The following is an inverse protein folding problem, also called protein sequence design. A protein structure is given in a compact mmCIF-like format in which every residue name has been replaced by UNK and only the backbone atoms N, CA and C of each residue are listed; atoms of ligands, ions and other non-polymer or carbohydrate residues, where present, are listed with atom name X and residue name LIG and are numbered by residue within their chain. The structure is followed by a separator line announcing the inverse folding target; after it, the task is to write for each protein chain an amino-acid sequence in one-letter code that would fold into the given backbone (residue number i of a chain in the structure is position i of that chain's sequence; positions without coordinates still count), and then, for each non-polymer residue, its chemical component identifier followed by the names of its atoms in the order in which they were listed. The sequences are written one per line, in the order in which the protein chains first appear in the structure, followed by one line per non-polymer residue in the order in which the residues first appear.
data_IF_715458293206
#
_entry.id   IF_715458293206
#
_cell.length_a   1.000
_cell.length_b   1.000
_cell.length_c   1.000
_cell.angle_alpha   90.00
_cell.angle_beta   90.00
_cell.angle_gamma   90.00
#
_symmetry.space_group_name_H-M   'P 1'
#
loop_
_entity.id
_entity.type
_entity.pdbx_description
1 polymer ?
#
# COMPACT_ATOMS: atom_id res chain seq x y z
N UNK A 1 1.46 13.64 -5.99
CA UNK A 1 -0.04 12.38 -6.66
C UNK A 1 -0.95 12.74 -6.73
N UNK A 2 -2.10 13.89 -6.20
CA UNK A 2 -2.72 14.44 -6.76
C UNK A 2 -3.26 14.84 -8.12
N UNK A 3 -2.07 15.90 -8.44
CA UNK A 3 -1.78 16.16 -9.80
C UNK A 3 -1.37 15.50 -10.64
N UNK A 4 -0.62 14.15 -10.55
CA UNK A 4 -0.20 13.18 -11.49
C UNK A 4 -1.45 12.43 -11.41
N UNK A 5 -2.41 12.30 -10.35
CA UNK A 5 -3.80 11.28 -10.96
C UNK A 5 -4.67 12.07 -11.64
N UNK A 6 -4.54 13.33 -11.80
CA UNK A 6 -5.33 14.16 -12.49
C UNK A 6 -5.05 14.39 -14.16
N UNK A 7 -3.56 14.43 -14.14
CA UNK A 7 -3.12 14.63 -15.16
C UNK A 7 -3.32 13.14 -15.79
N UNK A 8 -3.29 11.53 -15.73
CA UNK A 8 -3.58 10.12 -15.63
C UNK A 8 -5.02 9.82 -16.28
N UNK A 9 -6.12 10.66 -15.74
CA UNK A 9 -7.13 10.85 -15.86
C UNK A 9 -7.70 11.61 -16.66
N UNK A 10 -6.85 12.56 -17.34
CA UNK A 10 -7.37 13.49 -18.22
C UNK A 10 -7.76 13.46 -19.45
N UNK A 11 -9.07 13.96 -19.69
CA UNK A 11 -10.10 13.23 -21.02
C UNK A 11 -11.07 12.11 -20.44
N UNK A 12 -10.56 11.33 -19.51
CA UNK A 12 -11.85 10.25 -19.91
C UNK A 12 -12.57 10.20 -18.45
N UNK A 13 -13.94 9.83 -19.16
CA UNK A 13 -15.43 9.67 -18.89
C UNK A 13 -15.23 9.92 -17.27
N UNK A 14 -16.26 10.16 -16.67
CA UNK A 14 -16.42 10.10 -14.86
C UNK A 14 -16.48 8.61 -14.79
N UNK A 15 -17.05 8.24 -15.45
CA UNK A 15 -17.51 6.47 -14.87
C UNK A 15 -16.64 5.89 -15.61
N UNK A 16 -15.60 5.95 -16.04
CA UNK A 16 -14.84 4.83 -16.66
C UNK A 16 -14.34 4.31 -15.57
N UNK A 17 -13.90 3.33 -15.73
CA UNK A 17 -12.97 2.04 -15.16
C UNK A 17 -11.37 2.62 -14.25
N UNK A 18 -11.35 2.74 -12.61
CA UNK A 18 -10.29 2.84 -12.50
C UNK A 18 -9.43 1.70 -13.24
N UNK A 19 -8.40 2.48 -13.74
CA UNK A 19 -7.03 1.64 -14.15
C UNK A 19 -5.70 1.74 -13.41
N UNK A 20 -5.27 2.92 -12.50
CA UNK A 20 -4.35 3.55 -11.87
C UNK A 20 -3.84 2.50 -10.68
N UNK A 21 -3.21 1.52 -10.95
CA UNK A 21 -1.92 1.13 -10.13
C UNK A 21 -1.27 1.99 -8.77
N UNK A 22 -0.81 2.20 -7.67
CA UNK A 22 0.02 2.12 -6.78
C UNK A 22 0.66 1.71 -6.43
N UNK A 23 1.78 1.65 -6.85
CA UNK A 23 2.73 0.73 -6.11
C UNK A 23 3.97 2.46 -5.17
N UNK A 24 3.99 1.63 -4.14
CA UNK A 24 5.24 2.60 -2.95
C UNK A 24 5.60 1.55 -1.92
N UNK A 25 6.39 2.43 -1.28
CA UNK A 25 7.82 1.43 -0.71
C UNK A 25 7.76 2.88 0.40
N UNK A 26 7.88 1.69 1.70
CA UNK A 26 8.94 2.72 2.73
C UNK A 26 7.39 3.88 3.54
N UNK A 27 7.99 4.91 3.20
CA UNK A 27 7.33 5.98 4.08
C UNK A 27 5.71 6.51 2.76
N UNK A 28 6.51 6.08 2.11
CA UNK A 28 5.56 6.47 0.49
C UNK A 28 4.18 5.34 0.23
N UNK A 29 4.03 4.53 1.70
CA UNK A 29 3.01 3.77 1.73
C UNK A 29 1.99 4.41 2.23
N UNK A 30 2.47 5.17 3.86
CA UNK A 30 1.48 6.10 4.50
C UNK A 30 1.24 7.49 3.32
N UNK A 31 2.14 7.59 2.36
CA UNK A 31 1.79 8.97 1.85
C UNK A 31 0.04 8.15 0.96
N UNK A 32 0.14 6.90 0.16
CA UNK A 32 -1.01 6.41 -0.40
C UNK A 32 -1.68 6.83 0.76
N UNK A 33 -1.91 6.28 2.02
CA UNK A 33 -3.30 5.77 2.96
C UNK A 33 -3.60 7.60 3.13
N UNK A 34 -2.41 8.66 3.61
CA UNK A 34 -2.75 9.78 3.68
C UNK A 34 -3.65 10.42 2.37
N UNK A 35 -2.75 10.31 0.91
CA UNK A 35 -3.40 10.99 0.21
C UNK A 35 -5.27 10.47 -0.38
N UNK A 36 -5.23 9.13 0.34
CA UNK A 36 -6.76 8.32 -0.08
C UNK A 36 -7.58 8.27 0.72
N UNK A 37 -7.45 8.90 2.11
CA UNK A 37 -8.10 9.63 3.01
C UNK A 37 -8.99 10.83 3.06
N UNK A 38 -7.99 11.85 1.98
CA UNK A 38 -8.26 13.22 1.68
C UNK A 38 -8.98 13.74 0.44
N UNK A 39 -8.15 12.60 -0.67
CA UNK A 39 -8.49 12.53 -2.13
C UNK A 39 -10.13 12.65 -2.67
N UNK A 40 -10.47 13.35 -3.39
CA UNK A 40 -11.87 13.03 -4.57
C UNK A 40 -11.70 11.97 -5.61
N UNK A 41 -10.12 12.10 -5.87
CA UNK A 41 -9.43 10.97 -6.98
C UNK A 41 -9.35 9.66 -6.35
N UNK A 42 -9.67 8.95 -5.00
CA UNK A 42 -8.91 8.22 -4.76
C UNK A 42 -10.09 6.69 -5.60
N UNK A 43 -11.04 7.01 -5.86
CA UNK A 43 -11.96 6.08 -7.05
C UNK A 43 -11.09 5.99 -8.33
N UNK A 44 -10.56 6.53 -8.67
CA UNK A 44 -9.51 6.29 -9.92
C UNK A 44 -8.31 5.49 -9.86
N UNK A 45 -8.49 4.93 -8.65
CA UNK A 45 -7.41 4.15 -8.23
C UNK A 45 -8.04 2.32 -8.14
N UNK A 46 -7.27 1.78 -9.02
CA UNK A 46 -7.52 0.30 -9.18
C UNK A 46 -7.42 -0.35 -8.05
N UNK A 47 -6.02 -0.18 -7.70
CA UNK A 47 -5.38 -1.09 -6.60
C UNK A 47 -3.52 -0.49 -5.89
N UNK A 48 -3.15 -0.46 -5.17
CA UNK A 48 -2.20 -0.37 -4.41
C UNK A 48 -1.55 -1.55 -3.93
N UNK A 49 -0.48 -1.51 -4.25
CA UNK A 49 1.02 -2.04 -4.01
C UNK A 49 1.75 -1.67 -2.72
N UNK A 50 2.24 -1.78 -2.00
CA UNK A 50 2.72 -1.35 -0.44
C UNK A 50 3.78 -2.53 0.03
N UNK A 51 4.99 -1.19 0.07
CA UNK A 51 6.14 -2.27 -0.05
C UNK A 51 6.94 -2.14 1.29
N UNK A 52 6.99 -3.05 2.03
CA UNK A 52 7.81 -2.11 3.69
C UNK A 52 7.21 -1.15 3.93
N UNK A 53 6.27 -1.23 4.80
CA UNK A 53 5.34 0.62 5.04
C UNK A 53 6.60 1.04 6.20
N UNK A 54 7.15 2.02 5.80
CA UNK A 54 8.12 2.42 7.04
C UNK A 54 6.83 3.32 8.09
N UNK A 55 7.31 2.87 9.29
CA UNK A 55 6.96 3.88 10.30
C UNK A 55 7.56 4.40 11.00
N UNK A 56 6.93 6.32 10.90
CA UNK A 56 7.00 7.18 11.05
C UNK A 56 6.96 7.24 12.66
N UNK A 57 6.32 6.72 13.39
CA UNK A 57 6.04 6.78 15.43
C UNK A 57 7.23 6.25 15.73
N UNK A 58 8.19 5.05 15.04
CA UNK A 58 9.13 4.90 15.93
C UNK A 58 10.20 5.64 16.37
N UNK A 59 10.50 5.26 17.45
CA UNK A 59 11.01 6.45 18.25
C UNK A 59 12.72 7.02 17.51
N UNK A 60 13.38 5.80 17.19
CA UNK A 60 14.27 6.54 16.11
C UNK A 60 14.40 7.91 15.13
N UNK A 61 13.02 7.70 14.74
CA UNK A 61 12.42 8.53 13.36
C UNK A 61 11.29 9.83 13.99
N UNK A 62 10.64 9.27 14.84
CA UNK A 62 9.81 10.28 15.45
C UNK A 62 10.02 11.62 14.83
N UNK A 63 11.18 12.12 15.94
CA UNK A 63 11.63 13.14 15.88
C UNK A 63 11.96 14.28 14.70
N UNK A 64 12.31 13.60 13.64
CA UNK A 64 12.61 14.10 12.37
C UNK A 64 11.43 13.66 11.80
N UNK A 65 10.21 12.51 11.53
CA UNK A 65 9.18 12.42 10.79
C UNK A 65 7.95 12.82 11.56
N UNK A 66 8.15 14.22 12.34
CA UNK A 66 6.99 14.71 13.35
C UNK A 66 5.61 14.92 12.40
N UNK A 67 5.95 15.28 11.09
CA UNK A 67 5.17 15.94 10.23
C UNK A 67 4.26 14.83 9.91
N UNK A 68 4.87 13.51 9.84
CA UNK A 68 3.57 12.41 9.36
C UNK A 68 3.05 11.78 10.56
N UNK A 69 2.85 12.16 11.78
CA UNK A 69 2.18 12.01 12.85
C UNK A 69 1.14 13.01 13.12
N UNK A 70 -0.46 12.47 12.91
CA UNK A 70 -0.41 10.93 13.44
C UNK A 70 -0.52 9.81 12.28
N UNK A 71 -0.35 8.98 12.22
CA UNK A 71 -0.22 8.00 10.84
C UNK A 71 -2.08 7.52 10.54
N UNK A 72 -2.24 7.66 9.07
CA UNK A 72 -3.69 7.38 8.48
C UNK A 72 -4.07 5.51 8.88
N UNK A 73 -5.03 5.73 9.75
CA UNK A 73 -5.54 3.92 9.83
C UNK A 73 -6.91 3.97 9.10
N UNK A 74 -7.46 4.31 8.15
CA UNK A 74 -8.51 4.26 7.53
C UNK A 74 -8.50 3.46 6.26
N UNK A 75 -9.45 2.28 6.32
CA UNK A 75 -9.63 1.50 5.39
C UNK A 75 -9.28 2.30 3.81
N UNK A 76 -8.75 1.79 2.98
CA UNK A 76 -8.30 2.05 1.78
C UNK A 76 -9.85 1.81 0.49
N UNK A 77 -9.81 2.86 0.04
CA UNK A 77 -11.47 2.64 -0.79
C UNK A 77 -11.11 2.04 -1.99
N UNK A 78 -9.71 1.41 -2.27
CA UNK A 78 -9.32 0.64 -3.17
C UNK A 78 -8.48 -1.26 -2.56
N UNK A 79 -8.87 -2.19 -3.40
CA UNK A 79 -7.88 -3.24 -2.70
C UNK A 79 -6.43 -2.51 -2.72
N UNK A 80 -5.95 -3.53 -2.09
CA UNK A 80 -3.77 -3.19 -1.43
C UNK A 80 -3.74 -4.83 -1.01
N UNK A 81 -1.90 -4.55 -1.51
CA UNK A 81 -1.53 -5.35 -0.46
C UNK A 81 -0.37 -4.62 -0.05
N UNK A 82 0.09 -5.20 0.90
CA UNK A 82 0.88 -5.10 2.03
C UNK A 82 2.29 -5.91 2.48
N UNK A 83 3.24 -5.95 1.57
CA UNK A 83 4.47 -6.61 1.70
C UNK A 83 5.53 -6.39 2.52
N UNK A 84 5.17 -6.93 3.69
CA UNK A 84 5.65 -7.06 4.61
C UNK A 84 7.36 -7.87 5.36
N UNK A 85 8.33 -7.68 6.11
CA UNK A 85 9.73 -8.08 6.30
C UNK A 85 9.58 -7.99 7.85
N UNK A 86 9.90 -9.78 8.10
CA UNK A 86 9.90 -9.88 9.41
C UNK A 86 11.17 -9.03 10.32
N UNK A 87 12.51 -8.89 9.49
CA UNK A 87 13.63 -8.03 10.00
C UNK A 87 13.81 -6.60 9.45
N UNK A 88 12.56 -5.89 9.03
CA UNK A 88 12.76 -4.92 8.80
C UNK A 88 13.41 -3.67 9.97
N UNK A 89 14.63 -3.14 9.63
CA UNK A 89 15.01 -2.23 10.64
C UNK A 89 13.76 -0.46 10.82
N UNK A 90 13.14 -0.14 9.85
CA UNK A 90 12.45 0.64 10.13
C UNK A 90 11.25 0.61 10.53
N UNK A 91 10.84 -0.53 10.20
CA UNK A 91 9.11 -0.83 10.82
C UNK A 91 8.99 -2.41 11.40
N UNK A 92 8.45 -2.87 12.25
CA UNK A 92 8.46 -4.48 12.94
C UNK A 92 6.93 -4.91 11.92
N UNK A 93 7.38 -6.12 11.73
CA UNK A 93 6.34 -6.50 11.12
C UNK A 93 5.11 -6.65 12.11
N UNK A 94 4.44 -6.87 12.91
CA UNK A 94 3.69 -6.16 13.83
C UNK A 94 3.13 -5.21 13.27
N UNK A 95 3.87 -3.84 13.54
CA UNK A 95 3.60 -2.68 13.08
C UNK A 95 3.50 -2.66 11.85
N UNK A 96 3.76 -3.53 10.89
CA UNK A 96 3.30 -3.39 9.56
C UNK A 96 1.78 -4.14 9.18
N UNK A 97 1.31 -5.29 10.11
CA UNK A 97 0.54 -5.76 10.09
C UNK A 97 -0.67 -4.89 10.94
N UNK A 98 -0.63 -4.18 11.71
CA UNK A 98 -1.52 -2.96 11.98
C UNK A 98 -1.79 -2.45 10.99
N UNK A 99 -0.79 -1.59 10.51
CA UNK A 99 -1.07 -0.47 9.38
C UNK A 99 -2.10 -2.24 8.13
N UNK A 100 -1.69 -2.68 7.73
CA UNK A 100 -2.42 -3.88 7.01
C UNK A 100 -3.88 -3.89 7.05
N UNK A 101 -3.94 -4.24 8.64
CA UNK A 101 -5.88 -4.19 9.28
C UNK A 101 -6.15 -2.96 9.30
N UNK A 102 -5.26 -1.56 9.22
CA UNK A 102 -6.42 -0.19 8.92
C UNK A 102 -6.90 0.06 7.74
N UNK A 103 -5.83 -0.43 7.05
CA UNK A 103 -6.05 -0.16 5.62
C UNK A 103 -6.58 -0.90 4.95
N UNK A 104 -7.27 -1.99 5.64
CA UNK A 104 -7.79 -3.65 5.05
C UNK A 104 -7.26 -3.71 3.64
N UNK A 105 -5.84 -3.85 3.89
CA UNK A 105 -5.31 -4.49 2.90
C UNK A 105 -4.80 -5.78 3.14
N UNK A 106 -4.74 -6.99 2.25
CA UNK A 106 -3.78 -8.13 2.47
C UNK A 106 -2.77 -7.85 3.14
N UNK A 107 -2.17 -8.80 3.85
CA UNK A 107 -1.11 -9.03 4.18
C UNK A 107 -0.29 -10.33 3.77
N UNK A 108 1.24 -9.99 3.39
CA UNK A 108 2.25 -10.73 2.89
C UNK A 108 3.52 -10.74 3.31
N UNK A 109 3.52 -11.82 4.26
CA UNK A 109 5.21 -12.26 5.09
C UNK A 109 6.04 -12.31 4.12
N UNK A 110 6.77 -11.55 4.41
CA UNK A 110 8.40 -11.70 2.66
C UNK A 110 9.36 -12.19 3.79
N UNK A 111 9.13 -12.57 5.08
CA UNK A 111 10.05 -13.49 5.53
C UNK A 111 11.66 -11.98 5.90
N UNK A 112 12.70 -13.33 6.30
CA UNK A 112 13.57 -11.63 6.47
C UNK A 112 14.42 -11.43 5.41
N UNK A 113 14.07 -10.53 4.59
CA UNK A 113 14.06 -9.86 3.68
C UNK A 113 14.56 -8.07 3.79
N UNK A 114 15.01 -8.04 4.97
CA UNK A 114 15.51 -6.25 5.46
C UNK A 114 14.01 -5.33 4.66
N UNK A 115 14.70 -4.04 4.41
CA UNK A 115 13.56 -2.73 4.30
C UNK A 115 12.88 -2.91 2.63
N UNK A 116 13.18 -4.42 1.64
CA UNK A 116 12.84 -4.91 0.81
C UNK A 116 13.30 -3.69 0.05
N UNK A 117 14.72 -3.39 -0.04
CA UNK A 117 15.05 -2.30 -0.87
C UNK A 117 16.61 -2.93 -1.43
N UNK A 118 17.26 -1.91 -2.23
CA UNK A 118 18.73 -2.51 -2.86
C UNK A 118 19.09 -3.25 -2.02
N UNK A 119 19.29 -2.90 -0.85
CA UNK A 119 20.23 -3.53 0.55
C UNK A 119 20.16 -5.15 0.61
N UNK A 120 18.77 -5.07 0.35
CA UNK A 120 18.14 -6.96 0.32
C UNK A 120 18.07 -7.13 -0.56
N UNK A 121 19.00 -7.22 -1.91
CA UNK A 121 20.07 -8.52 -2.79
C UNK A 121 18.71 -9.23 -3.82
N UNK A 122 17.61 -8.39 -4.02
CA UNK A 122 16.87 -8.52 -4.70
C UNK A 122 16.66 -9.54 -6.18
N UNK A 123 17.82 -7.87 -6.39
CA UNK A 123 18.31 -7.64 -7.96
C UNK A 123 16.78 -7.29 -8.59
N UNK A 124 16.08 -7.43 -9.89
CA UNK A 124 15.11 -7.46 -10.39
C UNK A 124 14.21 -7.65 -10.19
N UNK A 125 14.13 -8.52 -8.63
CA UNK A 125 12.89 -8.96 -8.39
C UNK A 125 11.58 -9.07 -8.53
N UNK A 126 11.72 -10.57 -9.34
CA UNK A 126 10.56 -10.79 -10.55
C UNK A 126 9.11 -11.09 -9.46
N UNK A 127 9.69 -12.00 -8.30
CA UNK A 127 8.38 -12.43 -7.73
C UNK A 127 7.59 -10.97 -7.56
N UNK A 128 7.99 -9.20 -6.90
CA UNK A 128 7.59 -8.43 -6.76
C UNK A 128 6.84 -7.66 -7.77
N UNK A 129 7.91 -7.83 -9.14
CA UNK A 129 7.04 -7.61 -10.28
C UNK A 129 5.81 -8.32 -10.49
N UNK A 130 6.17 -9.47 -10.68
CA UNK A 130 4.83 -10.76 -11.03
C UNK A 130 3.38 -10.16 -10.01
N UNK A 131 4.05 -9.72 -8.36
CA UNK A 131 2.57 -9.68 -7.88
C UNK A 131 2.16 -7.83 -8.25
N UNK A 132 3.19 -7.07 -8.71
CA UNK A 132 2.12 -5.85 -9.22
C UNK A 132 1.11 -5.85 -10.25
N UNK A 133 2.08 -6.66 -11.13
CA UNK A 133 1.35 -7.27 -12.69
C UNK A 133 0.02 -8.01 -12.24
N UNK A 134 0.03 -8.60 -11.25
CA UNK A 134 -1.26 -9.51 -10.94
C UNK A 134 -2.04 -8.19 -10.85
N UNK A 135 -2.27 -7.38 -9.57
CA UNK A 135 -2.68 -6.08 -9.79
C UNK A 135 -3.56 -5.39 -11.01
N UNK A 136 -2.69 -5.47 -11.94
CA UNK A 136 -2.93 -4.37 -13.07
C UNK A 136 -3.76 -5.10 -13.76
N UNK A 137 -3.99 -6.63 -14.30
CA UNK A 137 -5.32 -7.26 -14.55
C UNK A 137 -6.37 -7.50 -14.39
N UNK A 138 -7.73 -7.33 -15.09
CA UNK A 138 -8.88 -6.49 -14.96
C UNK A 138 -9.49 -8.36 -14.35
N UNK A 139 -8.64 -9.41 -13.58
CA UNK A 139 -9.20 -10.44 -13.21
C UNK A 139 -9.19 -10.77 -11.99
N UNK A 140 -8.63 -9.49 -10.81
CA UNK A 140 -8.89 -9.65 -9.81
C UNK A 140 -9.89 -9.11 -9.00
N UNK A 141 -10.69 -10.49 -8.73
CA UNK A 141 -11.89 -10.50 -7.75
C UNK A 141 -12.65 -9.19 -6.84
N UNK A 142 -12.72 -8.22 -7.35
CA UNK A 142 -13.68 -7.36 -6.01
C UNK A 142 -13.94 -8.15 -5.00
N UNK A 143 -14.08 -9.21 -3.88
CA UNK A 143 -14.63 -9.83 -2.99
C UNK A 143 -13.55 -10.19 -2.39
N UNK A 144 -13.21 -9.85 -1.16
CA UNK A 144 -12.74 -11.06 0.06
C UNK A 144 -14.32 -10.82 0.60
N UNK A 145 -14.62 -12.01 0.21
CA UNK A 145 -16.04 -12.19 1.10
C UNK A 145 -16.17 -12.37 2.18
N UNK A 146 -16.84 -11.91 3.09
CA UNK A 146 -17.21 -12.26 4.00
C UNK A 146 -17.03 -13.32 4.63
N UNK A 147 -16.66 -13.58 5.77
CA UNK A 147 -16.90 -15.04 6.73
C UNK A 147 -18.24 -15.36 6.79
N UNK A 148 -18.62 -16.41 6.29
CA UNK A 148 -20.01 -16.80 6.70
C UNK A 148 -20.11 -16.89 8.34
N UNK A 149 -21.28 -16.50 8.75
CA UNK A 149 -21.76 -16.99 10.00
C UNK A 149 -22.56 -18.16 10.26
N UNK A 150 -22.17 -19.37 9.83
CA UNK A 150 -22.45 -20.47 10.16
C UNK A 150 -22.78 -20.57 11.98
N UNK A 151 -24.35 -20.48 12.17
CA UNK A 151 -25.13 -20.97 13.21
C UNK A 151 -24.95 -22.78 13.70
#
# INVERSE_FOLDING_TARGET
LQDTVLELEEGRAPDAPARIVLAAHSLGCQLVAAWAAHSNLAHRVRAAFLVAPGDPQRDALAAVLASWSPVVLQPLPFPAVVLASQDDPYCSFVRAAQFATGWRAQLVDYGPTGHINADSGLGDWPDGHVRLMGLCRDDVPASVSKPSQRT
#
